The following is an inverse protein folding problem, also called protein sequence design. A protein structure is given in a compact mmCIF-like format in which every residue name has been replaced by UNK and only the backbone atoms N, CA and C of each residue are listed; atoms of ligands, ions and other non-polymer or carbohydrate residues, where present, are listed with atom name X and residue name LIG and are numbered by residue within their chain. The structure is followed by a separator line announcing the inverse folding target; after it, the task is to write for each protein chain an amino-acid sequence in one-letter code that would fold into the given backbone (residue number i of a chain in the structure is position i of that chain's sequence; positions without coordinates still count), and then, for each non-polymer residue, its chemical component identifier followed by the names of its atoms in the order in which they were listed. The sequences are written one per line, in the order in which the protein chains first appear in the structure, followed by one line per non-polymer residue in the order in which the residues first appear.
data_IF_677703002784
#
_entry.id   IF_677703002784
#
_cell.length_a   1.000
_cell.length_b   1.000
_cell.length_c   1.000
_cell.angle_alpha   90.00
_cell.angle_beta   90.00
_cell.angle_gamma   90.00
#
_symmetry.space_group_name_H-M   'P 1'
#
loop_
_entity.id
_entity.type
_entity.pdbx_description
1 polymer ?
#
# COMPACT_ATOMS: atom_id res chain seq x y z
N UNK A 1 -17.10 -8.48 27.44
CA UNK A 1 -15.43 -8.90 28.14
C UNK A 1 -14.56 -10.01 26.83
N UNK A 2 -13.52 -9.68 26.60
CA UNK A 2 -13.10 -9.94 25.24
C UNK A 2 -13.24 -9.85 23.67
N UNK A 3 -12.38 -9.04 23.65
CA UNK A 3 -11.90 -7.91 22.66
C UNK A 3 -12.05 -8.89 20.95
N UNK A 4 -12.34 -8.07 20.04
CA UNK A 4 -12.29 -8.42 18.34
C UNK A 4 -10.70 -7.57 17.82
N UNK A 5 -10.12 -8.72 17.02
CA UNK A 5 -8.89 -8.02 16.63
C UNK A 5 -8.95 -7.29 15.47
N UNK A 6 -8.59 -5.95 15.47
CA UNK A 6 -8.98 -5.10 14.31
C UNK A 6 -7.46 -5.00 13.76
N UNK A 7 -7.02 -5.85 12.90
CA UNK A 7 -5.70 -5.16 12.00
C UNK A 7 -5.99 -4.61 10.93
N UNK A 8 -5.19 -3.63 10.16
CA UNK A 8 -5.31 -2.80 8.89
C UNK A 8 -4.49 -3.64 7.60
N UNK A 9 -4.59 -4.83 8.18
CA UNK A 9 -3.25 -5.27 7.32
C UNK A 9 -4.31 -6.23 5.77
N UNK A 10 -5.87 -6.61 6.66
CA UNK A 10 -6.57 -7.29 5.98
C UNK A 10 -7.27 -6.31 5.03
N UNK A 11 -7.00 -5.25 5.02
CA UNK A 11 -7.91 -4.57 4.12
C UNK A 11 -7.17 -4.05 3.14
N UNK A 12 -5.70 -4.09 3.42
CA UNK A 12 -5.22 -3.69 2.06
C UNK A 12 -5.02 -5.26 0.69
N UNK A 13 -4.72 -6.37 1.91
CA UNK A 13 -4.80 -8.14 0.82
C UNK A 13 -6.09 -8.25 0.46
N UNK A 14 -7.46 -7.97 1.13
CA UNK A 14 -8.77 -8.59 0.76
C UNK A 14 -9.16 -7.40 -0.49
N UNK A 15 -8.71 -6.53 -0.23
CA UNK A 15 -8.96 -5.32 -1.17
C UNK A 15 -8.38 -5.28 -3.05
N UNK A 16 -7.52 -5.94 -2.88
CA UNK A 16 -6.49 -6.70 -4.21
C UNK A 16 -7.54 -7.75 -4.43
N UNK A 17 -7.27 -8.47 -3.66
CA UNK A 17 -8.10 -9.88 -3.33
C UNK A 17 -9.24 -9.53 -3.99
N UNK A 18 -10.39 -9.09 -3.77
CA UNK A 18 -11.64 -8.54 -3.84
C UNK A 18 -12.15 -8.74 -5.61
N UNK A 19 -10.83 -7.84 -6.50
CA UNK A 19 -11.06 -7.57 -7.80
C UNK A 19 -10.26 -8.35 -8.93
N UNK A 20 -9.78 -9.54 -8.07
CA UNK A 20 -9.65 -10.30 -9.08
C UNK A 20 -10.50 -11.84 -8.48
N UNK A 21 -11.27 -11.96 -7.77
CA UNK A 21 -12.10 -12.68 -7.94
C UNK A 21 -13.77 -12.01 -8.18
N UNK A 22 -14.10 -10.60 -8.26
CA UNK A 22 -14.84 -10.12 -9.05
C UNK A 22 -15.69 -10.29 -10.49
N UNK A 23 -14.57 -11.14 -11.20
CA UNK A 23 -14.54 -11.58 -12.58
C UNK A 23 -14.89 -13.08 -12.79
N UNK A 24 -15.19 -14.06 -11.83
CA UNK A 24 -15.56 -15.41 -12.05
C UNK A 24 -16.99 -15.15 -11.54
N UNK A 25 -18.09 -15.24 -12.40
CA UNK A 25 -19.46 -15.27 -11.56
C UNK A 25 -19.79 -16.11 -10.73
N UNK A 26 -19.53 -15.24 -9.83
CA UNK A 26 -20.75 -16.28 -8.45
C UNK A 26 -21.14 -14.98 -7.32
N UNK A 27 -22.10 -14.70 -6.86
CA UNK A 27 -22.33 -13.82 -6.05
C UNK A 27 -23.82 -14.71 -5.27
N UNK A 28 -23.66 -14.74 -3.71
CA UNK A 28 -24.24 -14.21 -2.89
C UNK A 28 -23.81 -13.20 -1.86
N UNK A 29 -24.60 -11.78 -2.02
CA UNK A 29 -24.65 -11.15 -0.92
C UNK A 29 -24.17 -10.75 0.76
N UNK A 30 -24.07 -9.82 0.97
CA UNK A 30 -24.02 -9.21 2.67
C UNK A 30 -23.05 -9.68 3.46
N UNK A 31 -22.31 -8.88 4.09
CA UNK A 31 -21.50 -9.10 5.09
C UNK A 31 -20.95 -7.02 5.43
N UNK A 32 -21.27 -7.09 6.75
CA UNK A 32 -21.52 -5.47 7.13
C UNK A 32 -19.50 -5.32 7.15
N UNK A 33 -19.37 -3.82 6.76
CA UNK A 33 -18.22 -3.58 6.74
C UNK A 33 -17.81 -2.84 7.99
N UNK A 34 -16.92 -2.91 8.96
CA UNK A 34 -17.13 -2.52 10.00
C UNK A 34 -15.74 -0.79 9.60
N UNK A 35 -15.44 0.19 10.09
CA UNK A 35 -14.98 1.07 9.86
C UNK A 35 -13.84 1.23 10.72
N UNK A 36 -12.40 1.59 10.45
CA UNK A 36 -11.18 1.20 10.24
C UNK A 36 -10.49 1.92 10.63
N UNK A 37 -11.01 3.59 10.45
CA UNK A 37 -10.79 4.74 11.59
C UNK A 37 -9.55 4.91 12.58
N UNK A 38 -9.96 4.76 13.71
CA UNK A 38 -9.20 5.06 14.71
C UNK A 38 -7.60 5.24 15.10
N UNK A 39 -6.82 4.83 13.93
CA UNK A 39 -5.56 4.25 14.63
C UNK A 39 -4.49 4.93 13.53
N UNK A 40 -4.37 5.25 12.66
CA UNK A 40 -3.89 5.53 10.99
C UNK A 40 -2.68 7.22 11.25
N UNK A 41 -3.60 7.68 11.99
CA UNK A 41 -3.30 9.18 12.14
C UNK A 41 -2.51 10.01 13.46
N UNK A 42 -2.52 8.85 14.47
CA UNK A 42 -1.68 9.05 15.42
C UNK A 42 -0.12 9.36 15.45
N UNK A 43 0.41 8.49 14.66
CA UNK A 43 1.75 8.90 14.03
C UNK A 43 2.16 10.06 13.30
N UNK A 44 0.69 10.84 12.26
CA UNK A 44 1.21 12.14 11.65
C UNK A 44 0.55 12.80 13.14
N UNK A 45 0.00 12.86 13.68
CA UNK A 45 -0.37 13.98 14.97
C UNK A 45 1.07 13.74 16.44
N UNK A 46 1.93 12.61 15.97
CA UNK A 46 2.96 12.34 16.64
C UNK A 46 4.29 13.68 16.00
N UNK A 47 4.40 13.69 14.82
CA UNK A 47 5.35 14.28 13.82
C UNK A 47 5.05 16.00 14.18
N UNK A 48 3.66 16.02 13.98
CA UNK A 48 3.17 17.55 14.42
C UNK A 48 3.67 18.04 15.79
N UNK A 49 3.89 17.00 16.46
CA UNK A 49 4.17 17.29 18.05
C UNK A 49 5.77 17.17 18.42
N UNK A 50 6.73 16.85 17.56
CA UNK A 50 7.93 17.24 17.56
C UNK A 50 8.46 18.39 16.36
N UNK A 51 7.76 19.01 15.33
CA UNK A 51 7.57 20.13 14.99
C UNK A 51 7.38 21.25 15.95
N UNK A 52 6.22 21.29 16.57
CA UNK A 52 6.08 22.12 17.90
C UNK A 52 6.99 21.97 19.02
N UNK A 53 7.91 21.33 19.29
CA UNK A 53 8.99 21.25 19.92
C UNK A 53 9.92 21.86 19.35
N UNK A 54 10.76 21.97 18.02
CA UNK A 54 11.81 22.46 17.70
C UNK A 54 11.11 23.91 17.37
N UNK A 55 9.99 24.80 17.22
CA UNK A 55 9.58 25.62 17.47
C UNK A 55 9.98 26.48 18.75
N UNK A 56 9.53 25.65 20.29
CA UNK A 56 9.54 25.64 21.09
C UNK A 56 10.94 26.08 21.84
N UNK A 57 11.94 25.32 21.20
CA UNK A 57 13.19 25.42 21.92
C UNK A 57 14.05 26.79 20.68
N UNK A 58 13.62 26.77 20.06
CA UNK A 58 14.07 27.92 19.47
C UNK A 58 13.80 29.13 19.87
N UNK A 59 12.55 29.32 20.69
CA UNK A 59 12.05 30.20 21.44
C UNK A 59 12.67 30.59 22.69
N UNK A 60 13.59 29.68 22.89
CA UNK A 60 14.22 29.98 24.44
C UNK A 60 15.96 30.98 24.21
N UNK A 61 15.80 31.09 23.09
CA UNK A 61 17.09 31.80 22.76
C UNK A 61 16.86 33.84 22.63
N UNK A 62 17.85 34.24 23.88
CA UNK A 62 17.14 35.82 23.51
C UNK A 62 17.25 36.71 22.59
N UNK A 63 16.17 37.06 22.62
CA UNK A 63 15.66 38.07 21.58
C UNK A 63 16.54 39.31 20.88
N UNK A 64 17.10 38.77 19.98
CA UNK A 64 17.72 40.11 18.80
C UNK A 64 16.87 40.68 17.93
N UNK A 65 16.15 41.44 18.63
CA UNK A 65 15.34 42.44 17.41
C UNK A 65 15.35 42.51 16.15
N UNK A 66 14.99 42.03 14.74
CA UNK A 66 15.38 41.96 13.60
C UNK A 66 14.69 41.35 12.78
N UNK A 67 12.97 42.08 11.75
CA UNK A 67 12.56 41.63 10.90
C UNK A 67 11.60 40.33 11.04
N UNK A 68 10.53 40.66 11.27
CA UNK A 68 8.89 39.86 11.69
C UNK A 68 8.47 39.07 10.04
N UNK A 69 9.31 38.84 9.89
CA UNK A 69 8.42 37.66 8.53
C UNK A 69 7.52 36.92 8.90
N UNK A 70 6.46 36.20 8.01
CA UNK A 70 5.00 36.28 8.24
C UNK A 70 4.45 35.03 8.95
N UNK A 71 4.20 35.39 10.16
CA UNK A 71 3.92 34.02 11.24
C UNK A 71 2.16 33.45 10.46
N UNK A 72 1.86 34.31 9.21
CA UNK A 72 0.29 33.54 9.37
C UNK A 72 0.51 32.77 8.50
N UNK A 73 0.92 32.79 7.63
CA UNK A 73 0.68 31.61 5.99
C UNK A 73 0.67 30.24 6.63
N UNK A 74 1.43 30.26 7.11
CA UNK A 74 2.38 28.64 8.04
C UNK A 74 1.04 28.22 8.84
N UNK A 75 0.78 28.31 9.60
CA UNK A 75 -0.32 28.06 10.69
C UNK A 75 -1.83 28.16 9.68
N UNK A 76 -2.24 28.86 9.29
CA UNK A 76 -2.88 28.87 8.37
C UNK A 76 -3.31 27.32 7.56
N UNK A 77 -2.21 27.23 6.85
CA UNK A 77 -1.84 25.65 6.15
C UNK A 77 -2.21 24.71 6.78
N UNK A 78 -1.31 24.68 8.01
CA UNK A 78 -1.61 23.56 9.17
C UNK A 78 -2.92 23.38 9.42
N UNK A 79 -3.59 24.72 9.83
CA UNK A 79 -5.02 24.34 10.42
C UNK A 79 -5.96 23.60 9.07
N UNK A 80 -5.53 24.10 8.28
CA UNK A 80 -6.27 23.86 6.43
C UNK A 80 -6.21 22.47 6.85
N UNK A 81 -4.59 21.80 6.77
CA UNK A 81 -4.13 20.51 6.60
C UNK A 81 -5.03 19.50 7.48
N UNK A 82 -5.43 20.33 9.00
CA UNK A 82 -5.97 19.02 9.70
C UNK A 82 -7.01 18.51 9.91
N UNK A 83 -7.79 20.36 9.03
CA UNK A 83 -9.14 20.00 8.76
C UNK A 83 -10.02 18.83 7.59
N UNK A 84 -8.97 18.91 6.48
CA UNK A 84 -8.90 18.38 5.73
C UNK A 84 -8.78 16.80 5.85
N UNK A 85 -7.35 16.23 6.70
CA UNK A 85 -7.78 15.29 7.08
C UNK A 85 -8.91 14.52 8.20
N UNK A 86 -9.05 15.49 8.90
CA UNK A 86 -10.49 15.10 9.83
C UNK A 86 -11.80 14.50 9.00
N UNK A 87 -12.09 15.31 7.87
CA UNK A 87 -13.29 15.56 6.72
C UNK A 87 -12.79 14.20 6.04
N UNK A 88 -11.36 13.89 5.65
CA UNK A 88 -11.05 12.85 5.07
C UNK A 88 -12.13 11.15 5.29
N UNK A 89 -11.11 11.39 7.37
CA UNK A 89 -11.75 10.53 7.94
C UNK A 89 -13.22 10.36 7.69
N UNK A 90 -14.08 11.38 8.20
CA UNK A 90 -15.39 11.12 8.14
C UNK A 90 -15.81 10.69 6.99
N UNK A 91 -15.27 11.45 6.00
CA UNK A 91 -15.91 10.36 4.68
C UNK A 91 -15.77 8.76 4.77
N UNK A 92 -14.42 7.96 5.18
CA UNK A 92 -14.75 7.25 5.10
C UNK A 92 -15.32 6.24 5.76
N UNK A 93 -15.37 6.89 7.43
CA UNK A 93 -16.78 6.30 8.00
C UNK A 93 -18.17 6.22 7.28
N UNK A 94 -18.68 7.38 6.68
CA UNK A 94 -19.36 7.72 6.01
C UNK A 94 -19.71 6.66 4.48
N UNK A 95 -18.77 6.13 3.99
CA UNK A 95 -18.05 4.94 3.05
C UNK A 95 -18.53 5.89 1.55
N UNK A 96 -17.92 7.37 1.92
CA UNK A 96 -18.69 8.52 0.26
C UNK A 96 -17.65 8.74 -0.06
N UNK A 97 -16.96 7.22 -1.47
CA UNK A 97 -15.60 7.83 -1.58
C UNK A 97 -15.78 8.97 -2.65
N UNK A 98 -16.61 9.43 -3.17
CA UNK A 98 -16.54 10.52 -3.88
C UNK A 98 -15.98 12.16 -3.16
N UNK A 99 -16.75 11.92 -2.16
CA UNK A 99 -16.64 13.13 -0.98
C UNK A 99 -14.74 12.84 -0.55
N UNK A 100 -13.99 11.51 -0.66
CA UNK A 100 -12.98 11.23 -0.01
C UNK A 100 -12.25 11.98 -1.14
N UNK A 101 -12.64 11.46 -2.29
CA UNK A 101 -11.74 11.71 -3.57
C UNK A 101 -11.20 12.89 -3.81
N UNK A 102 -12.36 14.14 -3.55
CA UNK A 102 -12.36 15.27 -3.62
C UNK A 102 -11.48 15.99 -2.55
N UNK A 103 -11.43 15.47 -1.46
CA UNK A 103 -10.65 16.14 -0.35
C UNK A 103 -9.04 15.82 -0.28
N UNK A 104 -9.20 14.57 -0.95
CA UNK A 104 -7.95 13.94 -0.97
C UNK A 104 -6.79 14.46 -2.00
N UNK A 105 -7.78 14.95 -3.43
CA UNK A 105 -7.29 16.00 -4.65
C UNK A 105 -6.55 17.09 -4.14
N UNK A 106 -7.37 18.12 -3.26
CA UNK A 106 -7.48 19.01 -2.38
C UNK A 106 -5.97 18.69 -1.66
N UNK A 107 -6.10 18.10 -0.69
CA UNK A 107 -4.96 17.36 0.35
C UNK A 107 -3.97 17.14 -0.49
N UNK A 108 -3.70 16.08 -1.55
CA UNK A 108 -2.50 16.54 -2.47
C UNK A 108 -1.91 17.46 -3.73
N UNK A 109 -2.94 18.61 -3.31
CA UNK A 109 -2.60 19.73 -4.04
C UNK A 109 -1.80 20.49 -3.26
N UNK A 110 -2.16 20.48 -2.22
CA UNK A 110 -1.55 21.26 -0.63
C UNK A 110 -0.07 20.43 -0.36
N UNK A 111 0.29 19.34 -0.29
CA UNK A 111 1.32 19.11 -0.21
C UNK A 111 2.49 18.78 -0.95
N UNK A 112 1.82 18.31 -2.36
CA UNK A 112 2.75 18.56 -3.49
C UNK A 112 3.49 20.24 -3.71
N UNK A 113 2.74 21.30 -3.38
CA UNK A 113 3.42 22.44 -3.26
C UNK A 113 4.28 23.02 -2.25
N UNK A 114 3.51 22.13 -0.91
CA UNK A 114 5.00 22.62 0.46
C UNK A 114 6.19 21.76 0.07
N UNK A 115 6.09 20.52 -0.31
CA UNK A 115 7.65 19.59 -0.10
C UNK A 115 6.95 18.55 -1.09
N UNK A 116 7.79 18.40 -2.27
CA UNK A 116 8.16 17.10 -3.43
C UNK A 116 8.33 16.13 -2.83
N UNK A 117 8.88 16.21 -1.62
CA UNK A 117 9.59 14.93 -0.77
C UNK A 117 8.96 14.31 -0.03
N UNK A 118 7.82 15.10 0.44
CA UNK A 118 6.81 14.65 1.45
C UNK A 118 5.94 13.36 1.83
N UNK A 119 6.10 12.23 2.63
CA UNK A 119 5.77 10.89 2.78
C UNK A 119 4.02 11.33 2.82
N UNK A 120 3.61 12.23 2.98
CA UNK A 120 2.01 12.69 3.38
C UNK A 120 1.78 13.10 1.57
N UNK A 121 2.43 13.33 0.96
CA UNK A 121 2.30 13.59 -0.40
C UNK A 121 2.38 12.79 -1.31
N UNK A 122 2.85 11.84 -0.94
CA UNK A 122 2.83 9.98 -1.54
C UNK A 122 1.59 9.19 -0.73
N UNK A 123 1.48 9.46 0.05
CA UNK A 123 0.30 8.61 0.74
C UNK A 123 -0.99 8.88 0.35
N UNK A 124 -1.37 10.77 -0.22
CA UNK A 124 -2.36 11.21 -0.71
C UNK A 124 -2.67 10.40 -2.53
N UNK A 125 -1.72 10.65 -2.76
CA UNK A 125 -1.59 9.89 -4.48
C UNK A 125 -1.57 8.71 -4.95
N UNK A 126 -1.17 7.77 -3.33
CA UNK A 126 -1.44 6.50 -3.69
C UNK A 126 -2.82 6.15 -3.32
N UNK A 127 -3.56 7.37 -2.27
CA UNK A 127 -4.72 6.78 -1.62
C UNK A 127 -5.72 7.28 -2.71
N UNK A 128 -5.57 8.18 -3.67
CA UNK A 128 -6.39 8.72 -4.58
C UNK A 128 -6.01 7.69 -5.83
N UNK A 129 -4.80 7.06 -6.07
CA UNK A 129 -4.67 5.53 -7.54
C UNK A 129 -5.59 4.42 -6.68
N UNK A 130 -5.99 4.20 -5.73
CA UNK A 130 -6.63 3.32 -5.05
C UNK A 130 -8.65 3.57 -4.90
N UNK A 131 -8.69 4.57 -4.88
CA UNK A 131 -10.16 4.80 -5.29
C UNK A 131 -10.68 4.89 -6.38
N UNK A 132 -9.94 5.56 -7.79
CA UNK A 132 -10.36 5.26 -8.88
C UNK A 132 -10.05 3.74 -9.12
N UNK A 133 -9.12 3.44 -8.60
CA UNK A 133 -9.04 1.52 -8.95
C UNK A 133 -9.99 1.07 -8.76
N UNK A 134 -10.18 0.81 -7.14
CA UNK A 134 -11.52 -0.38 -6.90
C UNK A 134 -12.77 0.70 -6.54
N UNK A 135 -12.87 1.72 -6.00
CA UNK A 135 -14.22 2.38 -5.94
C UNK A 135 -14.66 2.86 -7.30
N UNK A 136 -13.93 3.28 -8.22
CA UNK A 136 -14.60 3.89 -9.20
C UNK A 136 -14.21 2.88 -10.90
N UNK A 137 -13.75 1.77 -10.53
CA UNK A 137 -13.49 1.24 -11.61
C UNK A 137 -12.72 2.13 -13.09
N UNK A 138 -12.38 3.19 -12.64
CA UNK A 138 -11.34 3.97 -13.90
C UNK A 138 -10.06 3.23 -13.23
N UNK A 139 -9.56 2.26 -13.98
CA UNK A 139 -8.10 1.29 -14.33
C UNK A 139 -6.84 2.39 -14.84
N UNK A 140 -7.79 3.08 -15.74
CA UNK A 140 -6.47 4.16 -16.54
C UNK A 140 -6.61 5.72 -16.14
N UNK A 141 -7.09 5.69 -14.81
CA UNK A 141 -6.29 7.24 -14.34
C UNK A 141 -6.15 6.22 -12.83
N UNK A 142 -6.35 5.51 -12.22
CA UNK A 142 -5.61 4.85 -11.14
C UNK A 142 -4.18 4.36 -11.65
N UNK A 143 -3.85 3.83 -12.92
CA UNK A 143 -2.47 3.63 -13.66
C UNK A 143 -1.74 5.13 -12.84
N UNK A 144 -2.05 6.45 -13.84
CA UNK A 144 -1.69 7.51 -14.02
C UNK A 144 -1.37 7.73 -12.91
N UNK A 145 -2.49 8.07 -11.49
CA UNK A 145 -1.78 8.13 -9.99
C UNK A 145 -0.75 7.60 -9.36
N UNK A 146 -0.50 5.80 -9.74
CA UNK A 146 0.03 5.16 -9.16
C UNK A 146 1.62 5.85 -10.08
N UNK A 147 1.59 5.71 -11.23
CA UNK A 147 2.84 6.29 -12.00
C UNK A 147 3.41 7.34 -11.25
N UNK A 148 2.86 8.13 -10.80
CA UNK A 148 2.60 9.67 -10.24
C UNK A 148 3.73 9.52 -8.75
N UNK A 149 2.55 8.10 -7.79
CA UNK A 149 3.24 7.53 -6.43
C UNK A 149 4.55 7.53 -6.62
N UNK A 150 4.88 6.49 -7.63
CA UNK A 150 6.64 6.05 -8.09
C UNK A 150 7.34 7.01 -7.83
N UNK A 151 6.85 8.16 -8.61
CA UNK A 151 8.12 9.18 -8.89
C UNK A 151 8.16 10.60 -7.84
N UNK A 152 6.74 10.49 -6.67
CA UNK A 152 6.65 10.76 -5.34
C UNK A 152 8.03 9.92 -4.31
N UNK A 153 7.77 8.79 -4.55
CA UNK A 153 8.56 7.75 -3.78
C UNK A 153 9.99 7.93 -4.09
N UNK A 154 10.37 7.86 -5.26
CA UNK A 154 11.82 7.61 -5.58
C UNK A 154 12.47 9.38 -5.06
N UNK A 155 11.57 10.36 -4.82
CA UNK A 155 12.13 11.80 -4.26
C UNK A 155 11.87 11.57 -3.07
N UNK A 156 11.37 10.35 -1.95
CA UNK A 156 11.69 10.44 -0.76
C UNK A 156 12.99 9.65 -0.24
N UNK A 157 13.89 9.48 0.74
CA UNK A 157 15.14 9.45 0.76
C UNK A 157 14.22 7.79 1.72
N UNK A 158 13.80 6.37 1.37
CA UNK A 158 13.53 5.73 2.14
C UNK A 158 13.43 4.28 1.51
N UNK A 159 14.72 4.32 0.55
CA UNK A 159 15.05 3.06 0.19
C UNK A 159 15.85 2.13 1.14
N UNK A 160 16.42 2.64 2.26
CA UNK A 160 17.09 1.61 3.15
C UNK A 160 15.81 1.21 4.51
N UNK A 161 14.35 1.60 4.33
CA UNK A 161 13.65 1.30 5.03
C UNK A 161 12.55 0.02 4.89
N UNK A 162 12.06 -0.25 5.99
CA UNK A 162 10.91 -1.64 5.71
C UNK A 162 10.10 -0.80 5.22
N UNK A 163 9.39 0.44 5.96
CA UNK A 163 8.42 0.98 5.10
C UNK A 163 8.56 1.81 3.46
N UNK A 164 9.72 2.33 3.26
CA UNK A 164 9.71 2.48 1.54
C UNK A 164 9.94 1.29 1.08
N UNK A 165 10.34 -0.03 1.46
CA UNK A 165 10.51 -0.76 0.56
C UNK A 165 8.72 -1.35 0.24
N UNK A 166 8.40 -1.54 1.94
CA UNK A 166 6.75 -1.93 1.84
C UNK A 166 5.74 -0.35 0.77
N UNK A 167 6.18 0.25 0.78
CA UNK A 167 5.47 1.33 -0.23
C UNK A 167 5.86 1.28 -1.47
N UNK A 168 6.77 1.13 -2.00
CA UNK A 168 7.62 0.82 -3.55
C UNK A 168 6.97 -0.21 -4.05
N UNK A 169 6.47 -1.36 -3.13
CA UNK A 169 6.31 -2.94 -3.42
C UNK A 169 4.95 -2.90 -4.44
N UNK A 170 3.98 -2.40 -2.90
CA UNK A 170 2.69 -2.04 -2.93
C UNK A 170 2.38 -1.20 -4.00
N UNK A 171 3.13 -0.31 -4.39
CA UNK A 171 2.72 0.75 -5.57
C UNK A 171 2.70 -0.17 -6.94
N UNK A 172 4.18 -0.44 -6.76
CA UNK A 172 4.78 -0.89 -8.41
C UNK A 172 3.57 -2.70 -8.43
N UNK A 173 3.27 -3.14 -7.50
CA UNK A 173 2.50 -4.37 -7.50
C UNK A 173 1.19 -4.09 -8.03
N UNK A 174 0.60 -2.66 -7.43
CA UNK A 174 -1.27 -2.00 -7.75
C UNK A 174 -1.23 -1.77 -9.35
N UNK A 175 0.32 -1.59 -9.73
CA UNK A 175 0.35 -1.16 -10.95
C UNK A 175 0.60 -1.97 -11.79
N UNK A 176 0.83 -3.40 -11.50
CA UNK A 176 0.94 -5.01 -12.35
C UNK A 176 -0.02 -4.91 -12.59
N UNK A 177 -0.58 -5.32 -11.51
CA UNK A 177 -2.49 -5.91 -11.23
C UNK A 177 -3.34 -4.40 -12.50
N UNK A 178 -2.85 -3.51 -12.32
CA UNK A 178 -3.72 -2.30 -12.93
C UNK A 178 -3.52 -2.91 -14.97
N UNK A 179 -2.28 -3.47 -14.94
CA UNK A 179 -2.30 -3.75 -16.54
C UNK A 179 -2.54 -4.93 -16.66
N UNK A 180 -2.24 -5.97 -15.46
CA UNK A 180 -3.19 -7.16 -16.09
C UNK A 180 -4.33 -7.28 -16.26
N UNK A 181 -4.92 -6.29 -15.27
CA UNK A 181 -6.96 -6.02 -15.50
C UNK A 181 -6.89 -5.49 -17.00
N UNK A 182 -6.12 -4.96 -18.03
CA UNK A 182 -6.26 -3.97 -18.91
C UNK A 182 -5.61 -5.13 -20.19
N UNK A 183 -5.60 -6.60 -19.86
CA UNK A 183 -5.20 -7.34 -20.42
C UNK A 183 -3.45 -7.02 -20.89
N UNK A 184 -3.08 -6.61 -20.32
CA UNK A 184 -1.77 -6.45 -21.01
C UNK A 184 -0.71 -6.80 -20.27
N UNK A 185 -0.51 -7.90 -20.70
CA UNK A 185 0.67 -9.40 -19.91
C UNK A 185 1.63 -8.74 -19.88
N UNK A 186 2.35 -8.53 -20.47
CA UNK A 186 3.71 -8.06 -21.08
C UNK A 186 4.11 -6.71 -20.12
N UNK A 187 3.29 -5.76 -19.80
CA UNK A 187 3.72 -4.82 -18.92
C UNK A 187 3.30 -4.96 -17.72
N UNK A 188 2.34 -5.76 -17.33
CA UNK A 188 2.07 -6.59 -15.91
C UNK A 188 3.30 -7.23 -15.27
N UNK A 189 3.41 -8.26 -16.39
CA UNK A 189 5.09 -8.73 -15.99
C UNK A 189 6.42 -8.51 -15.19
N UNK A 190 6.65 -7.45 -16.36
CA UNK A 190 8.04 -6.15 -16.08
C UNK A 190 7.78 -5.76 -14.73
N UNK A 191 6.33 -5.19 -14.24
CA UNK A 191 5.87 -4.49 -12.92
C UNK A 191 6.11 -5.08 -12.01
N UNK A 192 5.88 -6.41 -11.84
CA UNK A 192 5.31 -7.94 -10.74
C UNK A 192 7.08 -8.17 -10.69
N UNK A 193 8.17 -8.75 -11.54
CA UNK A 193 9.34 -8.64 -11.50
C UNK A 193 9.92 -7.28 -10.88
N UNK A 194 9.97 -6.07 -10.75
CA UNK A 194 10.64 -4.84 -10.43
C UNK A 194 10.07 -4.75 -8.86
N UNK A 195 8.27 -4.99 -8.55
CA UNK A 195 7.99 -5.39 -7.31
C UNK A 195 8.80 -6.47 -6.97
N UNK A 196 8.83 -7.97 -7.17
CA UNK A 196 9.80 -9.10 -6.70
C UNK A 196 11.31 -8.42 -6.43
N UNK A 197 11.84 -7.65 -7.37
CA UNK A 197 13.21 -7.08 -7.07
C UNK A 197 13.52 -6.18 -6.14
N UNK A 198 12.40 -5.45 -5.83
CA UNK A 198 12.44 -4.29 -4.46
C UNK A 198 11.93 -5.35 -3.38
N UNK A 199 11.40 -6.51 -2.90
CA UNK A 199 11.49 -7.57 -1.92
C UNK A 199 13.19 -7.99 -1.89
N UNK A 200 13.60 -8.70 -2.78
CA UNK A 200 14.83 -9.22 -2.50
C UNK A 200 15.68 -8.62 -2.09
N UNK A 201 15.71 -7.43 -2.62
CA UNK A 201 17.30 -5.80 -1.88
C UNK A 201 17.10 -4.99 -1.07
N UNK A 202 15.58 -5.51 -1.02
CA UNK A 202 15.22 -5.15 1.25
C UNK A 202 15.63 -6.81 1.80
N UNK A 203 15.56 -7.36 1.45
CA UNK A 203 16.03 -8.68 2.29
C UNK A 203 17.69 -9.01 2.37
N UNK A 204 18.01 -8.77 1.36
CA UNK A 204 19.53 -8.86 0.88
C UNK A 204 20.09 -7.81 2.18
N UNK A 205 19.74 -6.50 1.80
CA UNK A 205 20.22 -5.53 2.93
C UNK A 205 19.86 -5.96 4.24
N UNK A 206 18.86 -6.20 4.44
CA UNK A 206 18.56 -7.19 6.10
C UNK A 206 19.25 -7.90 6.38
N UNK A 207 19.67 -8.70 5.36
CA UNK A 207 20.71 -10.28 6.06
C UNK A 207 22.43 -9.54 6.32
N UNK A 208 22.37 -8.46 6.07
CA UNK A 208 23.65 -7.70 6.64
C UNK A 208 23.47 -7.00 7.73
N UNK A 209 22.54 -6.28 8.31
CA UNK A 209 22.44 -5.62 9.70
C UNK A 209 22.05 -6.60 10.66
N UNK A 210 22.69 -6.12 11.96
CA UNK A 210 22.21 -6.29 13.23
C UNK A 210 20.91 -5.83 13.39
N UNK A 211 19.77 -7.11 13.24
CA UNK A 211 18.27 -6.48 13.28
C UNK A 211 18.04 -6.14 14.55
N UNK A 212 18.16 -5.13 15.12
CA UNK A 212 17.31 -4.14 16.40
C UNK A 212 16.01 -3.95 15.42
N UNK A 213 14.75 -4.83 14.62
CA UNK A 213 13.83 -4.34 14.30
C UNK A 213 12.94 -4.06 15.29
N UNK A 214 12.53 -2.48 15.31
CA UNK A 214 11.20 -1.80 15.98
C UNK A 214 10.29 -2.63 16.31
N UNK A 215 8.90 -3.13 17.04
CA UNK A 215 7.68 -3.60 16.95
C UNK A 215 7.26 -3.13 15.46
N UNK A 216 7.51 -1.68 15.25
CA UNK A 216 6.46 -0.99 14.25
C UNK A 216 7.21 -1.93 12.86
N UNK A 217 8.58 -2.31 12.40
CA UNK A 217 9.47 -2.90 11.63
C UNK A 217 9.07 -4.04 10.94
N UNK A 218 8.73 -4.96 12.65
CA UNK A 218 7.96 -5.86 12.38
C UNK A 218 6.73 -6.30 11.70
N UNK A 219 5.48 -5.54 12.64
CA UNK A 219 4.38 -5.44 11.29
C UNK A 219 4.75 -5.18 10.15
N UNK A 220 5.77 -4.55 9.46
CA UNK A 220 5.28 -3.83 8.35
C UNK A 220 5.92 -4.81 7.66
N UNK A 221 7.07 -5.27 8.06
CA UNK A 221 7.60 -7.27 7.45
C UNK A 221 6.34 -7.97 7.46
N UNK A 222 5.97 -8.46 7.96
CA UNK A 222 4.75 -9.17 7.95
C UNK A 222 3.64 -8.57 6.97
N UNK A 223 3.57 -7.31 6.80
CA UNK A 223 2.70 -6.95 6.00
C UNK A 223 3.46 -7.22 4.13
N UNK A 224 4.46 -6.89 4.25
CA UNK A 224 5.12 -7.07 3.51
C UNK A 224 5.04 -8.28 2.95
N UNK A 225 5.88 -9.12 3.17
CA UNK A 225 5.44 -10.50 3.23
C UNK A 225 4.24 -11.09 2.35
N UNK A 226 2.59 -10.76 2.83
CA UNK A 226 1.26 -11.12 2.35
C UNK A 226 1.21 -9.98 0.91
N UNK A 227 2.15 -8.97 1.21
CA UNK A 227 1.61 -8.28 -0.33
C UNK A 227 2.81 -8.53 -1.41
N UNK A 228 3.77 -9.60 -1.13
CA UNK A 228 5.03 -9.99 -1.98
C UNK A 228 4.51 -11.14 -2.51
N UNK A 229 3.62 -12.47 -1.12
CA UNK A 229 2.88 -13.45 -2.03
C UNK A 229 1.77 -13.03 -2.73
N UNK A 230 1.47 -12.50 -2.72
CA UNK A 230 0.13 -11.73 -3.67
C UNK A 230 0.55 -11.19 -5.16
N UNK A 231 1.93 -10.50 -5.15
CA UNK A 231 2.98 -10.16 -6.40
C UNK A 231 2.79 -11.81 -7.25
N UNK A 232 4.11 -12.83 -5.95
CA UNK A 232 3.69 -13.74 -6.91
C UNK A 232 3.05 -14.50 -7.66
N UNK A 233 2.19 -14.61 -6.63
CA UNK A 233 0.82 -15.20 -7.12
C UNK A 233 0.18 -15.18 -8.33
N UNK A 234 -0.06 -13.40 -8.63
CA UNK A 234 -0.14 -12.75 -10.23
C UNK A 234 0.64 -12.85 -11.08
N UNK A 235 2.19 -12.93 -11.08
CA UNK A 235 3.06 -13.33 -11.54
C UNK A 235 2.85 -14.35 -11.96
N UNK A 236 3.21 -15.66 -11.96
CA UNK A 236 2.56 -16.88 -12.02
C UNK A 236 1.17 -17.09 -12.39
N UNK A 237 0.37 -16.28 -12.59
CA UNK A 237 -0.85 -16.38 -13.13
C UNK A 237 -0.64 -16.11 -14.73
N UNK A 238 0.60 -14.67 -14.83
CA UNK A 238 0.88 -13.94 -16.53
C UNK A 238 1.89 -15.41 -16.84
N UNK A 239 2.52 -15.99 -16.18
CA UNK A 239 3.58 -16.93 -16.72
C UNK A 239 2.99 -18.33 -17.00
N UNK A 240 1.52 -18.58 -16.42
CA UNK A 240 1.14 -19.82 -16.75
C UNK A 240 0.51 -19.43 -18.42
N UNK A 241 0.03 -18.50 -18.31
CA UNK A 241 -0.76 -17.83 -20.12
C UNK A 241 0.23 -18.47 -21.00
N UNK A 242 2.03 -18.29 -20.62
CA UNK A 242 3.00 -18.51 -21.21
C UNK A 242 3.82 -20.31 -21.79
N UNK A 243 3.10 -20.67 -20.51
CA UNK A 243 3.37 -22.42 -20.85
C UNK A 243 4.48 -22.67 -19.69
N UNK A 244 4.97 -21.72 -18.40
CA UNK A 244 6.11 -21.59 -18.01
C UNK A 244 5.94 -22.56 -16.68
N UNK A 245 5.40 -23.57 -16.76
CA UNK A 245 4.91 -24.49 -15.63
C UNK A 245 6.02 -24.98 -14.38
N UNK A 246 7.44 -25.04 -14.63
CA UNK A 246 8.05 -25.33 -14.01
C UNK A 246 8.32 -23.47 -13.05
N UNK A 247 8.53 -22.86 -13.58
CA UNK A 247 8.77 -21.45 -12.83
C UNK A 247 7.54 -21.41 -12.17
N UNK A 248 6.31 -21.49 -12.57
CA UNK A 248 5.03 -21.70 -11.71
C UNK A 248 5.05 -22.38 -10.97
N UNK A 249 5.85 -23.49 -10.21
CA UNK A 249 5.56 -24.25 -9.48
C UNK A 249 6.62 -23.49 -8.75
N UNK A 250 7.83 -23.26 -8.86
CA UNK A 250 8.66 -22.74 -7.61
C UNK A 250 8.29 -21.20 -7.06
N UNK A 251 7.45 -20.17 -8.39
CA UNK A 251 7.37 -19.22 -7.45
C UNK A 251 5.28 -19.37 -6.64
N UNK A 252 4.66 -20.42 -7.15
CA UNK A 252 3.65 -20.08 -5.82
C UNK A 252 4.08 -20.77 -5.22
N UNK A 253 5.32 -21.69 -4.96
CA UNK A 253 5.51 -22.49 -3.79
C UNK A 253 6.07 -20.81 -2.30
N UNK A 254 7.07 -20.15 -3.12
CA UNK A 254 7.20 -19.02 -2.97
C UNK A 254 6.49 -18.05 -2.53
N UNK A 255 5.29 -18.06 -3.15
CA UNK A 255 4.03 -17.50 -2.72
C UNK A 255 3.58 -17.55 -1.14
N UNK A 256 3.33 -19.28 -1.47
CA UNK A 256 2.66 -19.90 -0.11
C UNK A 256 3.51 -19.73 1.23
N UNK A 257 4.81 -19.75 0.90
CA UNK A 257 5.78 -19.73 2.14
C UNK A 257 5.46 -17.72 2.55
N UNK A 258 5.60 -17.31 1.96
CA UNK A 258 5.52 -15.70 2.23
C UNK A 258 4.03 -15.54 3.12
N UNK A 259 2.95 -16.44 2.30
CA UNK A 259 1.71 -15.63 3.02
C UNK A 259 1.36 -16.53 4.27
N UNK A 260 1.99 -17.97 4.50
CA UNK A 260 2.38 -18.34 5.97
C UNK A 260 3.00 -17.40 6.68
N UNK A 261 3.70 -16.96 6.64
CA UNK A 261 4.84 -16.11 7.52
C UNK A 261 4.23 -14.21 7.36
N UNK A 262 3.40 -14.46 7.43
CA UNK A 262 2.52 -12.94 6.70
C UNK A 262 1.72 -12.49 7.93
N UNK A 263 0.67 -11.26 7.92
CA UNK A 263 -0.35 -10.72 8.52
C UNK A 263 -1.50 -11.18 7.56
N UNK A 264 -1.54 -11.51 6.52
CA UNK A 264 -3.01 -12.57 5.40
C UNK A 264 -3.75 -13.24 6.39
N UNK A 265 -5.25 -12.64 6.13
CA UNK A 265 -6.14 -13.17 7.15
C UNK A 265 -6.14 -14.98 6.67
N UNK A 266 -6.47 -15.69 7.72
CA UNK A 266 -6.53 -16.87 7.66
C UNK A 266 -7.56 -17.70 6.48
N UNK A 267 -8.94 -16.97 6.41
CA UNK A 267 -9.99 -17.07 5.49
C UNK A 267 -8.96 -16.71 3.95
N UNK A 268 -7.95 -15.79 3.88
CA UNK A 268 -7.78 -15.17 2.69
C UNK A 268 -6.16 -16.12 2.02
N UNK A 269 -5.75 -16.96 3.33
CA UNK A 269 -4.63 -17.64 3.01
C UNK A 269 -4.85 -19.72 2.50
N UNK A 270 -6.20 -19.48 2.97
CA UNK A 270 -6.83 -20.70 3.24
C UNK A 270 -7.25 -20.44 1.45
N UNK A 271 -7.93 -19.79 0.84
CA UNK A 271 -8.50 -19.81 -0.39
C UNK A 271 -6.83 -19.40 -0.99
N UNK A 272 -5.66 -18.83 -0.83
CA UNK A 272 -4.97 -19.04 -1.57
C UNK A 272 -4.40 -20.41 -1.89
N UNK A 273 -4.23 -20.98 -0.20
CA UNK A 273 -3.73 -22.52 -0.61
C UNK A 273 -4.52 -23.30 -1.49
N UNK A 274 -6.43 -22.82 -1.86
CA UNK A 274 -6.70 -23.76 -2.18
C UNK A 274 -6.84 -23.55 -4.23
N UNK A 275 -6.57 -22.35 -4.30
CA UNK A 275 -6.26 -21.99 -5.99
C UNK A 275 -4.86 -22.44 -6.08
N UNK A 276 -3.99 -22.73 -5.25
CA UNK A 276 -2.81 -22.98 -5.34
C UNK A 276 -2.49 -24.61 -5.60
N UNK A 277 -3.33 -25.39 -4.99
CA UNK A 277 -3.30 -26.82 -4.57
C UNK A 277 -4.26 -27.05 -6.12
N UNK A 278 -5.10 -26.26 -6.56
CA UNK A 278 -5.67 -27.28 -7.35
C UNK A 278 -5.32 -27.11 -8.86
N UNK A 279 -4.50 -25.75 -9.21
CA UNK A 279 -3.12 -25.52 -9.92
C UNK A 279 -2.68 -26.38 -9.83
N UNK A 280 -1.91 -26.91 -9.27
CA UNK A 280 -0.75 -27.96 -9.02
C UNK A 280 -1.48 -29.61 -9.30
N UNK A 281 -2.54 -29.74 -9.38
CA UNK A 281 -3.05 -30.86 -9.43
C UNK A 281 -3.65 -31.02 -11.06
N UNK A 282 -3.72 -30.07 -11.32
CA UNK A 282 -3.78 -29.16 -13.23
C UNK A 282 -2.86 -29.63 -14.29
N UNK A 283 -1.87 -28.77 -13.61
CA UNK A 283 -0.22 -29.32 -13.90
C UNK A 283 0.11 -30.56 -14.46
N UNK A 284 -0.42 -31.17 -12.68
CA UNK A 284 0.27 -33.01 -12.42
C UNK A 284 -0.82 -33.51 -13.41
N UNK A 285 -2.01 -33.40 -13.67
CA UNK A 285 -2.95 -34.12 -14.76
C UNK A 285 -2.33 -33.98 -16.75
N UNK A 286 -1.63 -32.80 -16.65
CA UNK A 286 -0.97 -32.65 -17.63
C UNK A 286 -0.15 -33.03 -18.59
N UNK A 287 1.03 -33.69 -17.22
CA UNK A 287 2.46 -34.37 -17.61
C UNK A 287 1.58 -35.80 -18.42
N UNK A 288 0.64 -36.23 -17.85
CA UNK A 288 0.07 -37.77 -18.44
C UNK A 288 -0.72 -38.00 -19.76
N UNK A 289 -0.90 -37.00 -20.87
CA UNK A 289 -1.47 -37.45 -22.33
C UNK A 289 -0.24 -36.94 -22.99
#
# INVERSE_FOLDING_TARGET
MHLQPTSRTALMINYVWQRTHSRAKFVPTNVPVQPLAQTRYKWLREIQTYAKKEETNEVNRPLQEGTVAPMSNDRTISCRLDTLLDLIEQSRVEQNSERELELLLDLYGILKRRNEQDADAFEAVFCIARLYDAQFGNTKTAIKYYEEAVEVLKKISTEETVWGAYMRLTTIGALAVCYENLDNADIALKYFEDAIEVYEKHCDKASDREVNASTSDIYLLIDLNATVAMVHYHYAGNLLARGCWEEVKIITKTALTLAENSSMPIEDLETLQQCIHDLWLDMSSSDCN
#
